data_IF_602686685157
#
_entry.id   IF_602686685157
#
_cell.length_a   1.000
_cell.length_b   1.000
_cell.length_c   1.000
_cell.angle_alpha   90.00
_cell.angle_beta   90.00
_cell.angle_gamma   90.00
#
_symmetry.space_group_name_H-M   'P 1'
#
loop_
_entity.id
_entity.type
_entity.pdbx_description
1 polymer ?
#
# COMPACT_ATOMS: atom_id res chain seq x y z
N UNK A 1 -11.30 3.63 25.26
CA UNK A 1 -11.53 3.08 23.29
C UNK A 1 -10.60 3.70 22.30
N UNK A 2 -9.60 2.99 21.91
CA UNK A 2 -8.46 3.98 21.03
C UNK A 2 -9.10 3.17 19.77
N UNK A 3 -9.57 4.18 18.47
CA UNK A 3 -9.77 3.98 17.33
C UNK A 3 -8.53 4.16 16.78
N UNK A 4 -8.55 2.52 15.39
CA UNK A 4 -7.75 2.44 14.42
C UNK A 4 -7.00 3.75 14.02
N UNK A 5 -5.70 4.07 14.12
CA UNK A 5 -5.19 5.52 13.77
C UNK A 5 -3.80 4.85 12.40
N UNK A 6 -4.42 5.90 11.14
CA UNK A 6 -3.16 5.40 10.21
C UNK A 6 -2.84 6.71 9.74
N UNK A 7 -1.28 6.46 8.63
CA UNK A 7 -0.57 8.11 8.46
C UNK A 7 -0.24 7.38 7.30
N UNK A 8 -0.20 8.23 6.26
CA UNK A 8 0.11 8.27 4.92
C UNK A 8 1.03 9.48 4.63
N UNK A 9 2.70 8.95 4.86
CA UNK A 9 3.43 9.28 4.45
C UNK A 9 4.38 9.65 3.04
N UNK A 10 4.63 10.94 2.13
CA UNK A 10 5.15 10.67 0.92
C UNK A 10 6.52 11.39 0.75
N UNK A 11 7.04 10.92 0.26
CA UNK A 11 8.31 11.89 0.01
C UNK A 11 8.28 13.29 -0.37
N UNK A 12 8.76 14.09 0.20
CA UNK A 12 9.16 15.42 -0.02
C UNK A 12 9.43 15.48 -1.70
N UNK A 13 10.55 15.14 -2.33
CA UNK A 13 10.76 15.06 -3.40
C UNK A 13 9.79 14.24 -4.83
N UNK A 14 8.86 14.37 -4.25
CA UNK A 14 7.76 13.57 -5.43
C UNK A 14 7.21 13.79 -6.49
N UNK A 15 8.08 13.13 -7.78
CA UNK A 15 7.53 14.08 -8.85
C UNK A 15 6.40 13.22 -9.77
N UNK A 16 5.27 14.36 -10.00
CA UNK A 16 4.08 14.32 -9.79
C UNK A 16 4.10 13.49 -11.45
N UNK A 17 5.04 13.34 -12.13
CA UNK A 17 5.19 12.25 -13.60
C UNK A 17 5.36 10.78 -12.76
N UNK A 18 6.09 10.49 -11.85
CA UNK A 18 6.24 8.96 -11.63
C UNK A 18 5.51 8.42 -10.50
N UNK A 19 4.82 6.99 -10.28
CA UNK A 19 4.76 6.40 -9.58
C UNK A 19 5.08 7.38 -8.01
N UNK A 20 4.32 7.64 -6.96
CA UNK A 20 4.76 8.32 -5.75
C UNK A 20 5.12 7.04 -5.03
N UNK A 21 6.03 6.71 -4.57
CA UNK A 21 6.30 5.92 -2.85
C UNK A 21 5.15 6.13 -1.93
N UNK A 22 4.56 5.39 -0.61
CA UNK A 22 3.99 6.45 0.23
C UNK A 22 4.34 4.95 1.08
N UNK A 23 4.56 5.72 2.21
CA UNK A 23 5.15 4.90 3.69
C UNK A 23 3.00 4.77 4.25
N UNK A 24 3.15 3.36 4.48
CA UNK A 24 1.61 3.40 5.53
C UNK A 24 2.22 3.36 7.10
N UNK A 25 1.58 3.95 7.86
CA UNK A 25 1.76 3.29 9.47
C UNK A 25 0.56 3.63 9.96
N UNK A 26 0.49 2.66 11.06
CA UNK A 26 -0.33 2.48 12.17
C UNK A 26 -1.35 1.43 11.98
N UNK A 27 -2.77 1.59 12.05
CA UNK A 27 -3.57 0.49 12.24
C UNK A 27 -4.66 0.84 11.26
N UNK A 28 -5.00 -0.27 10.57
CA UNK A 28 -6.59 0.18 9.35
C UNK A 28 -7.51 -1.30 9.21
N UNK A 29 -8.68 -0.77 9.81
CA UNK A 29 -9.40 -1.94 10.23
C UNK A 29 -10.95 -1.61 9.41
N UNK A 30 -12.14 -2.15 10.45
CA UNK A 30 -13.12 -1.56 9.52
C UNK A 30 -14.15 -0.13 10.05
N UNK A 31 -12.99 -0.16 11.10
CA UNK A 31 -13.62 1.59 11.74
C UNK A 31 -12.78 2.81 10.37
N UNK A 32 -11.80 2.71 10.26
CA UNK A 32 -11.50 3.96 9.58
C UNK A 32 -10.74 2.89 7.64
N UNK A 33 -11.27 2.03 7.68
CA UNK A 33 -10.76 1.62 6.01
C UNK A 33 -11.38 2.32 5.10
N UNK A 34 -12.55 2.84 5.08
CA UNK A 34 -13.37 3.77 4.20
C UNK A 34 -12.27 5.08 4.00
N UNK A 35 -11.63 5.79 5.02
CA UNK A 35 -10.52 6.94 4.64
C UNK A 35 -9.57 6.22 4.15
N UNK A 36 -9.12 5.17 4.48
CA UNK A 36 -7.68 4.96 4.02
C UNK A 36 -8.12 4.80 2.60
N UNK A 37 -8.93 3.95 2.52
CA UNK A 37 -9.49 4.08 0.48
C UNK A 37 -9.54 5.34 -0.30
N UNK A 38 -9.91 6.24 0.58
CA UNK A 38 -10.25 7.63 -0.16
C UNK A 38 -8.77 8.18 -0.20
N UNK A 39 -8.21 8.14 0.65
CA UNK A 39 -6.78 8.91 0.99
C UNK A 39 -6.18 8.80 0.14
N UNK A 40 -6.26 7.32 -0.18
CA UNK A 40 -5.25 6.14 -1.39
C UNK A 40 -5.41 7.52 -2.75
N UNK A 41 -6.76 6.86 -2.95
CA UNK A 41 -7.39 7.23 -4.30
C UNK A 41 -7.01 8.65 -4.11
N UNK A 42 -6.95 9.61 -3.55
CA UNK A 42 -6.84 11.39 -3.82
C UNK A 42 -5.45 11.51 -3.58
N UNK A 43 -4.68 10.41 -3.50
CA UNK A 43 -2.74 10.60 -3.34
C UNK A 43 -2.93 11.29 -4.72
N UNK A 44 -1.55 12.40 -4.99
CA UNK A 44 -1.08 13.07 -6.31
C UNK A 44 -0.28 11.79 -6.87
N UNK A 45 0.35 11.90 -8.25
CA UNK A 45 0.85 11.37 -8.94
C UNK A 45 0.38 10.15 -9.93
N UNK A 46 1.04 9.34 -10.36
CA UNK A 46 0.86 8.32 -11.09
C UNK A 46 0.30 7.20 -11.07
N UNK A 47 -0.02 6.41 -11.51
CA UNK A 47 -0.80 5.27 -11.28
C UNK A 47 -0.27 3.96 -11.43
N UNK A 48 -0.28 2.58 -10.57
CA UNK A 48 -0.58 2.77 -9.67
C UNK A 48 1.12 3.36 -8.55
N UNK A 49 -0.36 3.78 -6.98
CA UNK A 49 0.61 4.24 -5.94
C UNK A 49 1.40 3.01 -5.36
N UNK A 50 2.57 3.05 -5.21
CA UNK A 50 3.47 2.16 -4.19
C UNK A 50 3.39 2.65 -2.54
N UNK A 51 2.98 1.87 -2.20
CA UNK A 51 2.40 1.51 -0.77
C UNK A 51 3.52 0.59 0.18
N UNK A 52 3.85 1.01 0.75
CA UNK A 52 5.12 0.58 1.48
C UNK A 52 4.26 0.38 3.02
N UNK A 53 4.20 -1.02 3.41
CA UNK A 53 3.29 -1.42 4.16
C UNK A 53 4.03 -2.26 5.23
N UNK A 54 5.43 -2.47 5.43
CA UNK A 54 6.16 -2.98 6.15
C UNK A 54 5.94 -2.26 7.70
N UNK A 55 5.37 -1.30 7.88
CA UNK A 55 5.30 -0.60 9.35
C UNK A 55 3.61 -0.02 9.62
N UNK A 56 3.10 -1.29 9.06
CA UNK A 56 1.56 -1.23 9.66
C UNK A 56 1.60 -2.32 10.55
N UNK A 57 1.02 -1.68 11.68
CA UNK A 57 0.99 -2.66 13.01
C UNK A 57 -0.15 -3.62 13.11
N UNK A 58 -1.17 -2.86 12.24
CA UNK A 58 -2.52 -3.93 12.21
C UNK A 58 -3.45 -3.94 10.93
N UNK A 59 -3.98 -4.88 10.65
CA UNK A 59 -4.57 -5.20 9.14
C UNK A 59 -6.02 -5.86 9.19
N UNK A 60 -7.03 -5.77 9.77
CA UNK A 60 -8.29 -6.68 9.73
C UNK A 60 -8.48 -7.65 8.50
N UNK A 61 -9.71 -7.54 8.20
CA UNK A 61 -10.13 -8.60 6.76
C UNK A 61 -10.32 -7.39 6.48
N UNK A 62 -10.90 -6.48 6.96
CA UNK A 62 -11.75 -5.34 5.91
C UNK A 62 -10.37 -4.84 5.24
N UNK A 63 -9.51 -4.43 6.10
CA UNK A 63 -7.98 -3.93 5.38
C UNK A 63 -7.67 -4.71 4.22
N UNK A 64 -7.55 -5.74 4.02
CA UNK A 64 -6.90 -6.73 3.36
C UNK A 64 -8.18 -7.10 2.31
N UNK A 65 -9.67 -6.79 2.46
CA UNK A 65 -10.46 -6.72 1.43
C UNK A 65 -10.17 -5.43 0.72
N UNK A 66 -9.70 -4.09 1.13
CA UNK A 66 -9.20 -3.53 0.74
C UNK A 66 -8.10 -3.16 -0.10
N UNK A 67 -7.42 -3.51 0.11
CA UNK A 67 -5.86 -3.28 -0.27
C UNK A 67 -6.69 -4.36 -1.86
N UNK A 68 -7.46 -5.32 -1.67
CA UNK A 68 -7.41 -6.34 -2.70
C UNK A 68 -8.28 -5.57 -4.08
N UNK A 69 -9.17 -4.72 -3.33
CA UNK A 69 -9.51 -3.83 -4.04
C UNK A 69 -9.14 -3.12 -5.24
N UNK A 70 -7.83 -2.41 -4.24
CA UNK A 70 -7.17 -0.94 -4.90
C UNK A 70 -6.18 -2.01 -5.89
N UNK A 71 -5.32 -3.23 -5.76
CA UNK A 71 -4.81 -3.53 -6.50
C UNK A 71 -5.71 -4.19 -7.71
N UNK A 72 -6.88 -4.61 -7.30
CA UNK A 72 -7.37 -4.96 -8.98
C UNK A 72 -8.64 -3.64 -9.31
N UNK A 73 -8.11 -2.89 -9.05
CA UNK A 73 -8.09 -0.99 -9.81
C UNK A 73 -6.87 -0.80 -10.27
N UNK A 74 -5.70 -1.43 -10.01
CA UNK A 74 -4.38 -1.05 -10.60
C UNK A 74 -4.73 0.49 -10.01
N UNK A 75 -4.52 0.50 -8.92
CA UNK A 75 -4.20 1.69 -8.76
C UNK A 75 -3.02 1.67 -6.97
N UNK A 76 -2.78 0.94 -6.64
CA UNK A 76 -1.52 0.42 -6.07
C UNK A 76 -0.45 -0.48 -6.43
N UNK A 77 0.09 -0.77 -5.86
CA UNK A 77 1.52 -1.67 -5.74
C UNK A 77 1.80 -2.04 -3.93
N UNK A 78 1.79 -3.47 -3.78
CA UNK A 78 2.08 -3.32 -2.57
C UNK A 78 3.89 -4.01 -2.35
N UNK A 79 4.04 -3.25 -1.65
CA UNK A 79 5.84 -3.33 -1.14
C UNK A 79 5.88 -3.77 0.48
N UNK A 80 6.35 -4.89 0.47
CA UNK A 80 6.05 -5.34 2.40
C UNK A 80 7.82 -6.09 2.48
N UNK A 81 8.69 -5.76 3.42
CA UNK A 81 9.79 -6.26 3.61
C UNK A 81 9.43 -7.78 4.01
N UNK A 82 10.67 -9.05 3.56
CA UNK A 82 10.23 -10.31 4.10
C UNK A 82 10.38 -10.09 5.48
N UNK A 83 11.09 -9.27 6.15
CA UNK A 83 11.22 -9.34 7.89
C UNK A 83 9.80 -8.79 8.51
N UNK A 84 8.76 -8.32 7.85
CA UNK A 84 7.75 -7.83 8.51
C UNK A 84 6.39 -8.64 8.66
N UNK A 85 6.35 -8.61 9.72
CA UNK A 85 4.77 -9.89 10.13
C UNK A 85 3.85 -9.85 9.33
N UNK A 86 3.64 -8.59 8.86
CA UNK A 86 2.77 -8.59 7.31
C UNK A 86 2.64 -9.40 6.38
N UNK A 87 4.33 -9.87 5.83
CA UNK A 87 4.70 -10.13 4.83
C UNK A 87 3.91 -11.74 4.88
N UNK A 88 4.18 -12.51 5.96
CA UNK A 88 3.91 -13.81 5.77
C UNK A 88 1.95 -14.21 5.31
N UNK A 89 1.34 -12.99 6.18
CA UNK A 89 0.10 -12.79 6.30
C UNK A 89 -0.69 -12.36 4.44
N UNK A 90 0.14 -11.46 4.13
CA UNK A 90 -0.01 -11.45 2.55
C UNK A 90 0.51 -12.35 1.85
N UNK A 91 1.31 -13.16 2.19
CA UNK A 91 1.99 -14.27 1.27
C UNK A 91 0.44 -15.13 1.35
N UNK A 92 -0.13 -15.93 2.67
CA UNK A 92 -1.08 -16.56 2.90
C UNK A 92 -2.59 -16.00 2.24
N UNK A 93 -2.83 -14.85 2.34
CA UNK A 93 -3.64 -14.15 1.44
C UNK A 93 -3.19 -14.05 0.06
N UNK A 94 -1.98 -14.06 -0.72
CA UNK A 94 -1.86 -14.64 -1.82
C UNK A 94 -2.05 -13.28 -2.76
N UNK A 95 -1.85 -12.09 -1.79
CA UNK A 95 -1.54 -11.06 -1.99
C UNK A 95 -0.58 -10.45 -3.76
N UNK A 96 -0.51 -10.03 -4.57
CA UNK A 96 0.75 -9.65 -4.90
C UNK A 96 1.46 -8.27 -4.35
N UNK A 97 3.06 -9.33 -3.75
CA UNK A 97 3.52 -7.88 -3.10
C UNK A 97 5.06 -8.14 -3.76
N UNK A 98 5.82 -7.05 -3.52
CA UNK A 98 7.31 -6.89 -4.11
C UNK A 98 8.07 -6.74 -2.67
N UNK A 99 9.35 -6.80 -2.47
CA UNK A 99 10.09 -7.12 -1.68
C UNK A 99 10.88 -5.31 -1.12
N UNK A 100 10.66 -4.68 -1.99
CA UNK A 100 10.64 -3.12 -2.03
C UNK A 100 10.49 -2.17 -2.64
N UNK A 101 11.01 -1.26 -2.99
CA UNK A 101 10.39 -0.23 -4.12
C UNK A 101 11.00 0.03 -5.37
N UNK A 102 12.24 -0.83 -5.27
CA UNK A 102 12.92 -1.01 -6.93
C UNK A 102 12.37 -2.16 -7.59
N UNK A 103 11.98 -3.14 -6.38
CA UNK A 103 11.44 -4.35 -7.23
C UNK A 103 10.33 -4.19 -8.04
N UNK A 104 9.08 -2.97 -7.32
CA UNK A 104 8.15 -2.58 -7.62
C UNK A 104 8.10 -1.52 -9.01
N UNK A 105 9.26 -0.93 -8.94
CA UNK A 105 9.16 -0.02 -10.10
C UNK A 105 9.55 -0.66 -11.25
N UNK A 106 10.60 -1.46 -10.67
CA UNK A 106 10.72 -2.67 -12.08
C UNK A 106 10.11 -3.38 -12.71
N UNK A 107 8.85 -3.96 -11.92
CA UNK A 107 7.46 -4.09 -12.24
C UNK A 107 7.15 -3.31 -13.29
N UNK A 108 6.63 -2.41 -12.93
CA UNK A 108 6.09 -1.07 -13.37
C UNK A 108 6.35 -0.58 -14.63
N UNK A 109 7.85 -1.19 -15.24
CA UNK A 109 8.20 -1.00 -16.15
C UNK A 109 8.22 -1.71 -17.29
N UNK A 110 8.68 -2.99 -16.41
CA UNK A 110 8.23 -4.20 -17.42
C UNK A 110 6.81 -4.36 -18.11
N UNK A 111 5.99 -4.36 -16.79
CA UNK A 111 4.32 -4.00 -17.22
C UNK A 111 4.30 -3.15 -18.43
N UNK A 112 4.78 -1.70 -18.60
CA UNK A 112 4.80 -0.68 -19.53
C UNK A 112 4.77 -1.74 -20.95
N UNK A 113 5.17 -2.41 -21.20
CA UNK A 113 5.69 -3.13 -22.93
C UNK A 113 4.30 -3.53 -23.09
#
# INVERSE_FOLDING_TARGET
>A
MTDAVFQLQTPEDADASAPAEVTVTGEIDASNVREFTRSVRELPGARPVILQLSSVKYLDSAGFAALDRLLAENAIIIVLSPDSFMYRVAELMCLPIHHDAEAARRGLQDGAS
#
